data_IF_524410080223
#
_entry.id   IF_524410080223
#
_cell.length_a   1.000
_cell.length_b   1.000
_cell.length_c   1.000
_cell.angle_alpha   90.00
_cell.angle_beta   90.00
_cell.angle_gamma   90.00
#
_symmetry.space_group_name_H-M   'P 1'
#
loop_
_entity.id
_entity.type
_entity.pdbx_description
1 polymer ?
#
# COMPACT_ATOMS: atom_id res chain seq x y z
N UNK A 1 22.16 14.67 11.62
CA UNK A 1 21.26 13.96 11.10
C UNK A 1 21.73 13.46 9.43
N UNK A 2 21.70 12.11 9.88
CA UNK A 2 22.18 11.27 8.20
C UNK A 2 21.51 11.54 6.84
N UNK A 3 21.66 11.87 6.17
CA UNK A 3 20.62 12.47 4.82
C UNK A 3 20.90 11.00 4.12
N UNK A 4 19.93 10.47 4.11
CA UNK A 4 19.59 9.32 3.49
C UNK A 4 19.39 9.54 1.79
N UNK A 5 20.64 8.58 0.78
CA UNK A 5 20.03 8.16 -0.47
C UNK A 5 19.17 7.27 -1.40
N UNK A 6 17.53 7.99 -0.66
CA UNK A 6 16.41 7.28 -0.85
C UNK A 6 16.41 6.67 -2.24
N UNK A 7 16.96 7.20 -3.17
CA UNK A 7 16.96 6.38 -4.58
C UNK A 7 18.03 5.42 -4.80
N UNK A 8 19.21 5.36 -3.90
CA UNK A 8 20.20 4.52 -3.76
C UNK A 8 19.53 3.13 -3.32
N UNK A 9 19.25 3.78 -2.07
CA UNK A 9 18.68 2.75 -1.58
C UNK A 9 17.18 1.88 -1.66
N UNK A 10 16.28 2.04 -2.72
CA UNK A 10 15.35 1.60 -3.62
C UNK A 10 16.18 0.84 -4.85
N UNK A 11 17.24 1.70 -5.44
CA UNK A 11 17.88 0.94 -6.45
C UNK A 11 18.15 -0.39 -6.07
N UNK A 12 19.02 -0.46 -4.63
CA UNK A 12 19.46 -1.19 -4.07
C UNK A 12 18.35 -2.83 -3.67
N UNK A 13 17.63 -2.47 -3.04
CA UNK A 13 16.29 -3.33 -2.92
C UNK A 13 15.67 -4.00 -4.08
N UNK A 14 15.23 -2.98 -4.99
CA UNK A 14 15.19 -3.53 -6.45
C UNK A 14 16.47 -4.47 -7.01
N UNK A 15 17.55 -4.69 -7.14
CA UNK A 15 18.62 -5.33 -7.74
C UNK A 15 18.52 -6.65 -6.97
N UNK A 16 18.33 -6.36 -5.19
CA UNK A 16 18.25 -7.60 -4.65
C UNK A 16 16.86 -8.57 -4.80
N UNK A 17 15.80 -8.01 -4.80
CA UNK A 17 14.99 -8.63 -5.64
C UNK A 17 14.73 -9.06 -7.38
N UNK A 18 15.85 -8.84 -7.78
CA UNK A 18 15.47 -9.17 -9.26
C UNK A 18 17.17 -10.70 -9.45
N UNK A 19 17.74 -10.35 -8.28
CA UNK A 19 18.74 -11.63 -7.59
C UNK A 19 17.94 -12.91 -6.94
N UNK A 20 16.44 -12.42 -6.61
CA UNK A 20 16.10 -13.50 -5.84
C UNK A 20 15.33 -14.50 -7.05
N UNK A 21 16.26 -15.59 -6.96
CA UNK A 21 15.94 -16.58 -7.77
C UNK A 21 14.66 -17.55 -6.91
N UNK A 22 13.65 -17.56 -7.50
CA UNK A 22 12.14 -18.19 -6.70
C UNK A 22 12.72 -19.89 -6.99
N UNK A 23 13.11 -20.57 -7.57
CA UNK A 23 13.28 -22.04 -7.86
C UNK A 23 14.48 -22.28 -6.96
N UNK A 24 15.62 -21.54 -6.42
CA UNK A 24 16.55 -21.66 -5.52
C UNK A 24 15.97 -21.71 -3.79
N UNK A 25 15.45 -19.99 -3.89
CA UNK A 25 14.76 -19.55 -2.78
C UNK A 25 13.05 -19.68 -2.49
N UNK A 26 12.48 -20.70 -2.47
CA UNK A 26 11.43 -21.30 -2.98
C UNK A 26 10.42 -21.19 -1.51
N UNK A 27 10.78 -20.42 -0.96
CA UNK A 27 9.88 -20.02 0.48
C UNK A 27 10.02 -18.66 1.23
N UNK A 28 9.41 -17.89 1.29
CA UNK A 28 9.46 -16.20 1.81
C UNK A 28 10.48 -15.96 3.20
N UNK A 29 10.82 -17.04 3.65
CA UNK A 29 11.58 -17.24 4.96
C UNK A 29 13.10 -17.33 4.05
N UNK A 30 13.24 -17.85 3.66
CA UNK A 30 14.59 -18.22 2.50
C UNK A 30 14.74 -17.08 1.81
N UNK A 31 13.92 -16.51 0.67
CA UNK A 31 14.19 -14.98 -0.07
C UNK A 31 14.38 -14.05 1.31
N UNK A 32 13.69 -14.08 2.03
CA UNK A 32 14.23 -12.88 2.87
C UNK A 32 15.36 -12.27 3.91
N UNK A 33 15.58 -14.10 4.00
CA UNK A 33 17.35 -13.91 4.50
C UNK A 33 17.92 -13.57 3.09
N UNK A 34 18.09 -14.39 2.24
CA UNK A 34 18.66 -13.98 0.73
C UNK A 34 19.05 -12.39 0.80
N UNK A 35 18.16 -11.91 0.59
CA UNK A 35 17.86 -10.18 0.12
C UNK A 35 18.99 -9.37 1.47
N UNK A 36 18.30 -10.08 2.17
CA UNK A 36 18.89 -8.93 3.90
C UNK A 36 20.47 -9.80 3.61
N UNK A 37 21.09 -10.90 3.37
CA UNK A 37 22.64 -10.95 3.50
C UNK A 37 23.13 -9.51 2.01
N UNK A 38 22.11 -9.89 1.00
CA UNK A 38 22.52 -8.87 -0.53
C UNK A 38 22.89 -7.38 0.43
N UNK A 39 21.58 -6.96 1.19
CA UNK A 39 21.84 -5.54 1.81
C UNK A 39 23.08 -5.36 2.33
N UNK A 40 23.21 -6.69 3.63
CA UNK A 40 24.10 -6.40 4.61
C UNK A 40 25.33 -6.91 3.46
N UNK A 41 25.68 -7.20 2.75
CA UNK A 41 27.16 -6.96 2.28
C UNK A 41 27.42 -5.68 1.08
N UNK A 42 26.10 -5.21 1.12
CA UNK A 42 26.24 -3.90 -0.12
C UNK A 42 27.84 -2.78 0.29
N UNK A 43 28.37 -2.33 -0.27
CA UNK A 43 29.25 -1.70 -0.01
C UNK A 43 29.24 -0.48 0.38
N UNK A 44 27.89 -0.17 -0.80
CA UNK A 44 28.38 1.40 -1.22
C UNK A 44 26.88 2.27 -0.11
N UNK A 45 26.08 1.35 0.28
CA UNK A 45 25.70 1.55 1.31
C UNK A 45 25.86 2.22 2.86
N UNK A 46 25.60 3.18 3.22
CA UNK A 46 25.88 3.20 4.76
C UNK A 46 25.05 2.44 5.38
N UNK A 47 25.86 1.72 7.32
CA UNK A 47 25.12 1.39 8.33
C UNK A 47 23.50 1.99 8.59
N UNK A 48 23.67 2.95 8.46
CA UNK A 48 21.93 3.41 8.65
C UNK A 48 21.04 2.95 7.57
N UNK A 49 21.44 3.26 6.30
CA UNK A 49 21.39 2.97 4.93
C UNK A 49 20.85 1.51 4.79
N UNK A 50 21.53 0.55 5.32
CA UNK A 50 21.43 -0.62 5.50
C UNK A 50 20.21 -0.92 6.55
N UNK A 51 20.44 -0.40 7.38
CA UNK A 51 19.46 -0.69 8.38
C UNK A 51 18.20 -0.33 8.00
N UNK A 52 17.60 1.01 7.02
CA UNK A 52 16.47 1.19 6.76
C UNK A 52 16.30 0.41 5.56
N UNK A 53 17.28 0.14 4.47
CA UNK A 53 16.83 -1.17 3.65
C UNK A 53 15.98 -2.14 4.11
N UNK A 54 17.01 -2.77 5.10
CA UNK A 54 16.38 -4.20 5.90
C UNK A 54 15.34 -4.03 6.65
N UNK A 55 14.78 -2.69 7.06
CA UNK A 55 13.54 -2.23 7.29
C UNK A 55 12.57 -2.38 6.47
N UNK A 56 12.85 -1.81 4.97
CA UNK A 56 11.80 -1.88 4.25
C UNK A 56 11.65 -3.35 3.85
N UNK A 57 12.07 -4.16 3.53
CA UNK A 57 12.62 -5.63 2.93
C UNK A 57 11.69 -5.99 3.90
N UNK A 58 11.60 -6.03 5.45
CA UNK A 58 11.19 -6.40 6.68
C UNK A 58 9.24 -5.80 6.52
N UNK A 59 9.26 -4.93 5.95
CA UNK A 59 7.66 -4.47 5.85
C UNK A 59 7.05 -5.96 4.86
N UNK A 60 7.31 -5.99 3.95
CA UNK A 60 7.30 -7.05 2.58
C UNK A 60 7.15 -8.23 3.04
N UNK A 61 8.01 -8.82 3.93
CA UNK A 61 8.60 -10.36 4.43
C UNK A 61 7.33 -10.25 5.50
N UNK A 62 7.33 -9.24 6.42
CA UNK A 62 6.11 -8.96 7.53
C UNK A 62 4.44 -9.57 6.90
N UNK A 63 4.34 -8.51 5.89
CA UNK A 63 2.88 -8.97 5.28
C UNK A 63 2.96 -10.38 4.74
N UNK A 64 3.87 -10.82 3.92
CA UNK A 64 4.09 -12.15 3.93
C UNK A 64 3.22 -13.36 4.75
N UNK A 65 4.23 -12.95 6.22
CA UNK A 65 4.09 -14.09 6.92
C UNK A 65 2.70 -14.00 7.52
N UNK A 66 2.15 -12.85 7.88
CA UNK A 66 0.58 -12.56 8.54
C UNK A 66 -0.26 -13.21 7.36
N UNK A 67 -0.04 -12.80 6.05
CA UNK A 67 -0.98 -13.25 4.88
C UNK A 67 -0.68 -14.90 5.16
N UNK A 68 -0.05 -15.73 4.76
CA UNK A 68 0.37 -16.90 4.58
C UNK A 68 0.29 -17.93 6.25
N UNK A 69 0.11 -17.03 7.07
CA UNK A 69 0.45 -17.42 8.67
C UNK A 69 1.76 -18.30 8.61
N UNK A 70 2.70 -17.69 8.37
CA UNK A 70 4.10 -18.89 8.20
C UNK A 70 5.28 -17.71 8.68
N UNK A 71 5.98 -19.05 9.46
CA UNK A 71 7.02 -18.33 10.53
C UNK A 71 6.96 -18.15 11.50
N UNK A 72 7.68 -17.81 12.44
CA UNK A 72 7.94 -17.86 14.02
C UNK A 72 7.19 -17.19 14.91
N UNK A 73 5.95 -16.90 15.35
CA UNK A 73 5.12 -16.26 15.96
C UNK A 73 6.23 -15.72 17.11
N UNK A 74 5.74 -14.47 17.74
CA UNK A 74 5.84 -13.79 18.88
C UNK A 74 5.34 -13.10 19.99
N UNK A 75 5.09 -13.16 21.17
CA UNK A 75 4.28 -12.52 21.91
C UNK A 75 4.15 -11.19 22.12
N UNK A 76 2.93 -10.18 21.77
CA UNK A 76 3.37 -8.90 21.61
C UNK A 76 3.04 -8.17 22.79
N UNK A 77 4.35 -7.20 23.12
CA UNK A 77 4.60 -6.65 23.93
C UNK A 77 3.04 -5.85 25.02
N UNK A 78 2.24 -5.61 24.08
CA UNK A 78 1.02 -4.56 23.88
C UNK A 78 -0.07 -4.85 24.45
N UNK A 79 -0.42 -6.13 23.60
CA UNK A 79 -1.59 -6.60 23.41
C UNK A 79 -1.52 -8.27 24.35
N UNK A 80 -0.06 -8.98 24.23
CA UNK A 80 -0.19 -10.31 25.24
C UNK A 80 -0.65 -11.12 23.76
N UNK A 81 -0.70 -10.99 22.69
CA UNK A 81 -1.42 -12.12 21.47
C UNK A 81 0.02 -12.59 21.13
N UNK A 82 -0.09 -13.49 20.47
CA UNK A 82 1.14 -13.99 19.30
C UNK A 82 0.92 -13.35 17.99
N UNK A 83 1.51 -12.79 17.49
CA UNK A 83 1.42 -11.82 16.48
C UNK A 83 2.51 -12.91 15.30
N UNK A 84 2.91 -12.52 14.42
CA UNK A 84 3.68 -12.97 13.21
C UNK A 84 4.80 -11.98 12.59
N UNK A 85 3.61 -10.85 12.61
CA UNK A 85 4.79 -9.55 12.07
C UNK A 85 5.98 -8.80 13.07
N UNK A 86 7.01 -8.54 12.58
CA UNK A 86 8.34 -7.99 13.56
C UNK A 86 8.12 -6.71 13.95
N UNK A 87 7.76 -5.95 12.79
CA UNK A 87 7.84 -4.47 12.78
C UNK A 87 6.57 -3.96 13.62
N UNK A 88 5.35 -4.47 13.53
CA UNK A 88 4.72 -4.37 14.27
C UNK A 88 3.52 -5.50 14.74
N UNK A 89 2.05 -5.19 15.27
CA UNK A 89 1.32 -6.90 15.92
C UNK A 89 -0.15 -5.44 15.06
N UNK A 90 -0.25 -7.06 14.30
CA UNK A 90 -2.04 -6.86 13.73
C UNK A 90 -3.01 -6.70 14.38
N UNK A 91 -2.59 -7.48 15.46
CA UNK A 91 -3.74 -7.25 16.57
C UNK A 91 -4.22 -5.37 16.65
N UNK A 92 -2.68 -5.28 17.41
CA UNK A 92 -2.79 -3.95 17.83
C UNK A 92 -2.96 -2.96 16.74
N UNK A 93 -3.03 -2.89 15.43
CA UNK A 93 -3.33 -2.16 14.75
C UNK A 93 -5.24 -2.34 14.58
N UNK A 94 -5.50 -3.61 13.84
CA UNK A 94 -6.62 -3.60 14.35
C UNK A 94 -7.35 -3.07 15.47
N UNK A 95 -7.13 -3.30 16.64
CA UNK A 95 -8.14 -2.73 18.09
C UNK A 95 -7.91 -1.20 17.98
N UNK A 96 -6.92 -0.82 17.40
CA UNK A 96 -6.71 0.74 17.41
C UNK A 96 -7.85 1.07 16.16
N UNK A 97 -7.35 0.81 14.75
CA UNK A 97 -8.48 0.95 14.01
C UNK A 97 -10.22 1.18 14.62
N UNK A 98 -10.64 -0.44 15.53
CA UNK A 98 -11.80 -0.56 15.95
C UNK A 98 -12.36 0.36 16.90
N UNK A 99 -11.12 0.81 17.70
CA UNK A 99 -11.58 2.34 18.38
C UNK A 99 -11.63 3.39 18.10
N UNK A 100 -12.02 3.62 16.36
CA UNK A 100 -11.43 5.06 15.96
C UNK A 100 -13.02 4.92 14.81
N UNK A 101 -13.33 3.31 15.02
CA UNK A 101 -14.73 3.35 14.15
C UNK A 101 -16.35 4.13 14.26
N UNK A 102 -16.06 4.89 15.64
CA UNK A 102 -17.06 6.00 15.80
C UNK A 102 -17.26 7.41 15.33
N UNK A 103 -15.13 7.68 14.96
CA UNK A 103 -14.86 9.18 14.81
C UNK A 103 -14.98 9.22 13.37
N UNK A 104 -15.16 8.27 12.52
CA UNK A 104 -15.64 8.56 11.21
C UNK A 104 -16.78 8.04 10.41
N UNK A 105 -17.00 8.97 9.25
CA UNK A 105 -18.48 7.62 8.73
C UNK A 105 -18.33 8.54 7.15
N UNK A 106 -18.37 7.84 6.84
CA UNK A 106 -19.18 8.28 5.01
C UNK A 106 -20.58 8.76 5.23
N UNK A 107 -21.28 8.49 6.26
CA UNK A 107 -22.68 8.96 6.36
C UNK A 107 -23.55 7.86 5.61
N UNK A 108 -22.77 6.72 5.32
CA UNK A 108 -23.32 5.51 4.30
C UNK A 108 -23.40 3.84 4.78
N UNK A 109 -23.94 3.54 5.99
CA UNK A 109 -23.52 2.43 5.68
C UNK A 109 -23.39 1.23 5.72
N UNK A 110 -23.47 1.16 4.04
CA UNK A 110 -23.17 -0.04 3.18
C UNK A 110 -21.45 0.49 3.08
N UNK A 111 -21.63 1.63 2.55
CA UNK A 111 -19.56 1.94 2.65
C UNK A 111 -19.28 1.78 3.87
N UNK A 112 -19.72 2.15 5.03
CA UNK A 112 -18.57 2.10 6.66
C UNK A 112 -18.40 0.85 6.69
N UNK A 113 -19.68 -0.01 6.62
CA UNK A 113 -19.55 -1.59 6.98
C UNK A 113 -18.27 -2.41 5.88
N UNK A 114 -18.08 -1.80 4.90
CA UNK A 114 -17.52 -2.53 3.88
C UNK A 114 -15.95 -1.59 4.13
N UNK A 115 -15.75 -0.78 4.76
CA UNK A 115 -14.44 -0.12 5.16
C UNK A 115 -13.71 -0.66 6.40
N UNK A 116 -14.61 -0.70 7.47
CA UNK A 116 -14.62 -1.74 8.57
C UNK A 116 -13.95 -2.80 8.73
N UNK A 117 -14.84 -3.97 7.85
CA UNK A 117 -14.40 -4.95 7.03
C UNK A 117 -13.18 -5.03 6.57
N UNK A 118 -12.72 -4.39 5.68
CA UNK A 118 -11.06 -3.84 5.32
C UNK A 118 -10.17 -4.09 5.97
N UNK A 119 -10.62 -2.46 7.29
CA UNK A 119 -9.60 -2.96 8.29
C UNK A 119 -9.09 -3.57 9.11
N UNK A 120 -10.42 -4.14 9.85
CA UNK A 120 -10.54 -5.52 10.38
C UNK A 120 -9.40 -7.00 9.42
N UNK A 121 -9.28 -6.91 8.71
CA UNK A 121 -8.97 -8.00 7.73
C UNK A 121 -6.88 -6.94 7.23
N UNK A 122 -7.03 -6.23 7.66
CA UNK A 122 -5.81 -5.27 7.66
C UNK A 122 -4.50 -6.51 7.67
N UNK A 123 -3.88 -6.07 6.42
CA UNK A 123 -2.15 -7.23 7.85
C UNK A 123 -1.23 -6.50 7.49
N UNK A 124 -1.56 -4.94 7.05
CA UNK A 124 -0.07 -4.32 7.21
C UNK A 124 -0.38 -2.47 7.78
N UNK A 125 0.45 -2.15 8.20
CA UNK A 125 -0.42 -0.59 8.46
C UNK A 125 -0.38 0.50 7.14
N UNK A 126 0.72 -0.06 6.51
CA UNK A 126 0.43 0.70 5.04
C UNK A 126 -0.43 -0.12 4.15
N UNK A 127 -1.35 -0.97 4.35
CA UNK A 127 -2.75 -1.41 3.57
C UNK A 127 -3.48 -1.44 4.26
N UNK A 128 -3.80 -0.09 5.09
CA UNK A 128 -5.40 -0.21 5.59
C UNK A 128 -5.47 0.91 4.61
N UNK A 129 -7.04 0.48 4.60
CA UNK A 129 -8.02 1.10 3.56
C UNK A 129 -8.96 2.43 4.23
N UNK A 130 -8.80 3.24 4.26
CA UNK A 130 -9.57 4.14 4.58
C UNK A 130 -10.59 5.09 4.07
N UNK A 131 -11.66 5.83 4.92
CA UNK A 131 -12.61 6.51 3.85
C UNK A 131 -11.99 7.76 4.11
N UNK A 132 -11.57 8.69 2.69
CA UNK A 132 -10.80 9.82 2.52
C UNK A 132 -11.71 10.96 2.39
N UNK A 133 -11.84 11.88 3.29
CA UNK A 133 -12.59 12.90 3.03
C UNK A 133 -12.24 13.85 2.01
N UNK A 134 -13.49 14.13 1.15
CA UNK A 134 -13.13 14.53 -0.14
C UNK A 134 -12.14 16.33 -0.41
N UNK A 135 -12.41 16.49 0.87
CA UNK A 135 -11.32 18.08 1.26
C UNK A 135 -9.84 17.61 1.21
N UNK A 136 -9.69 16.67 1.93
CA UNK A 136 -8.39 16.57 1.37
C UNK A 136 -7.65 16.11 0.08
N UNK A 137 -8.55 15.75 -0.90
CA UNK A 137 -8.01 16.04 -1.77
C UNK A 137 -8.10 17.00 -2.80
N UNK A 138 -6.85 17.10 -3.62
CA UNK A 138 -6.37 18.99 -4.04
C UNK A 138 -5.86 18.35 -5.49
N UNK A 139 -6.24 19.47 -6.64
CA UNK A 139 -6.12 19.65 -8.10
C UNK A 139 -6.32 18.62 -8.38
N UNK A 140 -7.30 18.55 -8.02
CA UNK A 140 -8.31 17.33 -8.93
C UNK A 140 -8.74 17.56 -10.54
N UNK A 141 -7.67 16.69 -11.41
CA UNK A 141 -7.81 16.93 -12.83
C UNK A 141 -8.48 16.10 -13.71
N UNK A 142 -9.39 15.44 -14.57
CA UNK A 142 -9.50 14.57 -15.44
C UNK A 142 -8.15 14.37 -16.39
N UNK A 143 -8.10 12.89 -15.92
CA UNK A 143 -7.16 12.64 -17.03
C UNK A 143 -7.60 11.46 -18.26
N UNK A 144 -8.55 10.97 -17.94
CA UNK A 144 -8.74 10.11 -19.27
C UNK A 144 -10.39 9.47 -18.91
N UNK A 145 -10.71 8.47 -20.05
CA UNK A 145 -12.27 8.01 -19.83
C UNK A 145 -11.76 6.68 -20.06
N UNK A 146 -11.98 5.52 -19.38
CA UNK A 146 -11.47 4.11 -20.28
C UNK A 146 -13.01 3.77 -20.48
N UNK A 147 -13.87 2.17 -20.75
CA UNK A 147 -14.47 1.74 -20.90
C UNK A 147 -15.85 2.13 -20.46
N UNK A 148 -15.47 2.02 -19.09
CA UNK A 148 -16.47 2.04 -17.29
C UNK A 148 -16.56 3.19 -17.04
N UNK A 149 -15.63 4.23 -16.94
CA UNK A 149 -15.29 5.03 -15.43
C UNK A 149 -14.28 6.37 -16.35
N UNK A 150 -14.52 7.39 -15.84
CA UNK A 150 -13.63 8.01 -15.72
C UNK A 150 -12.76 8.31 -14.36
N UNK A 151 -11.78 8.86 -14.95
CA UNK A 151 -10.38 8.56 -14.34
C UNK A 151 -9.62 10.27 -14.31
N UNK A 152 -9.30 10.56 -12.65
CA UNK A 152 -8.61 11.66 -12.53
C UNK A 152 -7.59 11.37 -11.50
N UNK A 153 -6.88 12.65 -11.33
CA UNK A 153 -5.82 12.77 -10.50
C UNK A 153 -5.75 13.56 -9.29
N UNK A 154 -5.32 13.03 -8.39
CA UNK A 154 -5.86 14.39 -7.30
C UNK A 154 -4.43 14.49 -6.36
N UNK A 155 -4.13 15.32 -6.01
CA UNK A 155 -3.33 15.40 -4.49
C UNK A 155 -3.71 15.09 -2.94
N UNK A 156 -3.64 14.19 -2.90
CA UNK A 156 -3.51 13.76 -1.27
C UNK A 156 -2.72 14.18 -0.36
N UNK A 157 -3.70 14.94 0.70
CA UNK A 157 -3.02 16.09 1.35
C UNK A 157 -2.25 15.55 2.67
N UNK A 158 -3.38 14.25 3.06
CA UNK A 158 -2.70 13.68 4.56
C UNK A 158 -1.93 12.37 3.92
N UNK A 159 -1.99 11.93 3.13
CA UNK A 159 -1.01 10.74 2.33
C UNK A 159 -1.62 9.51 2.97
N UNK A 160 -0.95 8.66 2.72
CA UNK A 160 -1.39 7.23 3.18
C UNK A 160 -0.63 6.92 4.43
N UNK A 161 -1.32 5.82 5.07
CA UNK A 161 -1.04 5.76 6.89
C UNK A 161 0.58 4.50 6.40
N UNK A 162 1.56 4.91 7.10
CA UNK A 162 2.85 3.79 6.70
C UNK A 162 3.38 2.95 7.86
N UNK A 163 3.26 3.08 9.34
CA UNK A 163 3.77 2.84 10.33
C UNK A 163 3.21 2.19 11.12
N UNK A 164 3.12 1.15 12.72
CA UNK A 164 2.36 1.61 13.42
C UNK A 164 3.25 1.99 14.36
N UNK A 165 2.98 2.73 15.06
CA UNK A 165 3.82 3.63 16.66
C UNK A 165 3.80 2.50 17.76
N UNK A 166 4.45 1.55 18.08
CA UNK A 166 4.31 0.30 19.68
C UNK A 166 3.75 1.87 20.66
N UNK A 167 5.34 2.59 20.64
CA UNK A 167 5.22 3.10 21.85
C UNK A 167 3.87 4.18 22.38
N UNK A 168 3.59 4.83 20.82
CA UNK A 168 2.59 5.80 21.06
C UNK A 168 0.96 5.29 20.66
N UNK A 169 1.17 3.76 20.61
CA UNK A 169 0.09 3.05 20.05
C UNK A 169 -0.88 3.42 19.24
N UNK A 170 -0.16 4.08 18.15
CA UNK A 170 -1.16 4.88 16.97
C UNK A 170 -0.26 4.59 15.54
N UNK A 171 -1.18 4.66 14.74
CA UNK A 171 -0.33 4.43 13.28
C UNK A 171 -0.06 6.07 12.42
N UNK A 172 1.84 5.67 12.28
CA UNK A 172 2.06 6.84 11.75
C UNK A 172 1.82 7.22 9.86
N UNK A 173 1.45 8.44 9.61
CA UNK A 173 1.42 8.44 8.28
C UNK A 173 2.60 8.94 7.59
N UNK A 174 2.89 8.46 6.41
CA UNK A 174 4.25 8.56 5.58
C UNK A 174 4.73 10.07 5.78
N UNK A 175 5.92 9.69 6.02
CA UNK A 175 6.54 11.16 6.12
C UNK A 175 7.72 11.02 5.45
N UNK A 176 8.37 12.20 4.81
CA UNK A 176 9.72 12.14 4.17
C UNK A 176 10.54 13.23 5.27
N UNK A 177 11.27 12.84 5.83
CA UNK A 177 12.06 13.67 6.64
C UNK A 177 12.93 14.63 5.94
N UNK A 178 12.76 15.98 6.61
CA UNK A 178 13.16 17.16 6.29
C UNK A 178 12.50 18.01 5.20
N UNK A 179 10.98 17.13 4.73
CA UNK A 179 10.54 18.40 3.99
C UNK A 179 8.99 18.33 5.02
N UNK A 180 8.80 19.64 5.79
CA UNK A 180 7.87 20.42 6.37
C UNK A 180 6.69 20.23 5.58
N UNK A 181 6.70 20.54 4.77
CA UNK A 181 5.06 20.81 3.62
C UNK A 181 4.60 19.70 3.33
N UNK A 182 3.24 19.70 3.85
CA UNK A 182 2.31 18.49 2.93
C UNK A 182 2.50 17.76 2.34
N UNK A 183 2.52 16.11 2.83
CA UNK A 183 2.76 14.95 1.82
C UNK A 183 1.88 14.94 0.84
N UNK A 184 1.29 15.36 -0.46
CA UNK A 184 1.18 14.95 -1.77
C UNK A 184 1.06 13.82 -2.02
N UNK A 185 0.14 13.25 -1.50
CA UNK A 185 0.29 11.68 -2.20
C UNK A 185 0.11 11.83 -3.32
N UNK A 186 0.56 11.66 -4.50
CA UNK A 186 -0.30 11.85 -6.34
C UNK A 186 -1.27 10.59 -6.23
N UNK A 187 -2.42 10.76 -6.31
CA UNK A 187 -3.44 9.72 -6.30
C UNK A 187 -4.13 9.37 -7.44
N UNK A 188 -4.70 8.87 -8.07
CA UNK A 188 -5.58 8.25 -9.20
C UNK A 188 -6.86 7.71 -8.15
N UNK A 189 -7.97 8.97 -8.74
CA UNK A 189 -9.62 8.97 -8.61
C UNK A 189 -10.04 8.16 -10.02
N UNK A 190 -10.75 6.69 -9.74
CA UNK A 190 -11.55 5.99 -10.79
C UNK A 190 -12.38 6.27 -9.80
N UNK A 191 -14.42 6.86 -10.81
CA UNK A 191 -15.23 7.19 -10.37
C UNK A 191 -15.92 6.06 -10.44
N UNK A 192 -16.82 5.71 -9.42
CA UNK A 192 -17.77 4.72 -9.37
C UNK A 192 -18.94 5.41 -9.40
N UNK A 193 -20.22 5.25 -9.87
CA UNK A 193 -21.48 6.27 -10.07
C UNK A 193 -22.15 5.82 -9.17
N UNK A 194 -22.76 7.23 -8.46
CA UNK A 194 -23.69 6.86 -6.99
C UNK A 194 -24.96 5.42 -6.61
N UNK A 195 -24.46 5.12 -5.64
CA UNK A 195 -25.51 3.93 -5.02
C UNK A 195 -26.56 4.14 -5.68
N UNK A 196 -27.57 5.50 -5.26
CA UNK A 196 -28.76 5.52 -6.27
C UNK A 196 -28.70 5.24 -7.34
N UNK A 197 -28.18 4.97 -8.44
CA UNK A 197 -27.66 4.43 -9.29
C UNK A 197 -28.05 2.55 -8.95
N UNK A 198 -29.02 1.96 -9.46
CA UNK A 198 -29.99 0.86 -9.64
C UNK A 198 -28.58 -0.24 -10.10
N UNK A 199 -27.54 -0.14 -9.78
CA UNK A 199 -26.32 -1.17 -10.62
C UNK A 199 -25.51 -1.21 -9.20
N UNK A 200 -25.89 -2.15 -8.76
CA UNK A 200 -25.09 -2.66 -7.86
C UNK A 200 -23.54 -3.43 -8.24
N UNK A 201 -23.09 -3.50 -9.68
CA UNK A 201 -22.22 -3.76 -9.74
C UNK A 201 -20.52 -3.04 -9.78
N UNK A 202 -20.92 -1.12 -9.27
CA UNK A 202 -20.03 -0.87 -9.09
C UNK A 202 -19.34 -0.71 -7.57
N UNK A 203 -20.35 -1.02 -6.85
CA UNK A 203 -20.06 -1.50 -4.78
C UNK A 203 -19.23 -3.25 -5.14
N UNK A 204 -19.61 -4.24 -6.00
CA UNK A 204 -18.86 -4.98 -5.91
C UNK A 204 -17.30 -5.06 -6.54
N UNK A 205 -17.22 -3.87 -7.55
CA UNK A 205 -15.83 -3.51 -7.85
C UNK A 205 -15.20 -3.11 -7.18
N UNK A 206 -16.11 -1.63 -6.06
CA UNK A 206 -15.43 -1.29 -4.97
C UNK A 206 -14.98 -2.39 -4.32
N UNK A 207 -15.80 -3.10 -3.65
CA UNK A 207 -15.16 -4.51 -2.78
C UNK A 207 -14.33 -5.17 -2.64
N UNK A 208 -13.96 -5.40 -4.69
CA UNK A 208 -13.24 -6.64 -4.88
C UNK A 208 -11.94 -6.40 -4.98
N UNK A 209 -11.30 -4.99 -5.57
CA UNK A 209 -10.37 -3.94 -5.59
C UNK A 209 -10.22 -3.43 -3.74
N UNK A 210 -11.25 -3.23 -3.26
CA UNK A 210 -10.24 -3.10 -1.41
C UNK A 210 -10.37 -4.12 -1.27
N UNK A 211 -10.42 -5.25 -1.24
CA UNK A 211 -9.72 -6.61 -0.65
C UNK A 211 -8.80 -7.29 -1.64
N UNK A 212 -8.62 -7.48 -2.75
CA UNK A 212 -7.88 -7.84 -3.12
C UNK A 212 -6.13 -7.01 -2.78
N UNK A 213 -6.31 -5.61 -3.32
CA UNK A 213 -5.34 -4.98 -2.88
C UNK A 213 -4.42 -4.90 -1.67
N UNK A 214 -5.63 -5.29 -0.73
CA UNK A 214 -4.94 -5.12 0.59
C UNK A 214 -4.36 -6.21 0.68
N UNK A 215 -4.09 -7.68 0.07
CA UNK A 215 -3.40 -8.88 0.79
C UNK A 215 -2.17 -8.84 -0.89
N UNK A 216 -2.55 -8.53 -1.89
CA UNK A 216 -1.62 -8.79 -3.18
C UNK A 216 -1.03 -7.16 -3.43
N UNK A 217 0.65 -7.39 -3.69
CA UNK A 217 1.36 -6.57 -3.59
C UNK A 217 1.80 -6.63 -5.62
N UNK A 218 1.42 -7.18 -5.85
CA UNK A 218 1.34 -6.71 -7.85
C UNK A 218 -0.03 -6.32 -8.04
N UNK A 219 -1.70 -6.10 -7.13
CA UNK A 219 -2.61 -5.56 -7.39
C UNK A 219 -2.35 -3.97 -7.03
N UNK A 220 -2.71 -3.28 -8.08
CA UNK A 220 -2.38 -1.76 -7.64
C UNK A 220 -3.03 -1.32 -6.51
N UNK A 221 -3.06 -0.62 -5.56
CA UNK A 221 -2.93 -0.36 -4.25
C UNK A 221 -4.58 0.57 -4.34
N UNK A 222 -4.96 -0.01 -3.45
CA UNK A 222 -6.49 1.21 -3.39
C UNK A 222 -6.37 1.56 -2.06
N UNK A 223 -6.37 2.85 -1.67
CA UNK A 223 -6.14 3.31 -0.55
C UNK A 223 -7.53 3.61 0.40
N UNK A 224 -8.48 3.56 -0.67
CA UNK A 224 -10.37 3.41 0.06
C UNK A 224 -10.79 4.36 -1.15
N UNK A 225 -12.33 5.13 -0.61
CA UNK A 225 -12.92 5.58 -1.48
C UNK A 225 -13.67 7.22 -0.44
N UNK A 226 -13.87 7.68 -1.75
CA UNK A 226 -14.28 9.12 -0.82
C UNK A 226 -15.88 9.36 -1.80
N UNK A 227 -15.95 10.55 -1.45
CA UNK A 227 -17.58 10.70 -1.97
C UNK A 227 -17.66 12.19 -2.51
N UNK A 228 -17.65 12.48 -4.03
CA UNK A 228 -17.94 14.09 -4.32
C UNK A 228 -19.47 14.66 -3.73
N UNK A 229 -19.19 15.85 -2.60
CA UNK A 229 -20.25 16.76 -2.21
C UNK A 229 -21.38 16.97 -3.25
N UNK A 230 -20.48 17.63 -4.42
CA UNK A 230 -21.46 18.11 -5.53
C UNK A 230 -22.41 17.16 -6.37
N UNK A 231 -21.58 15.98 -6.39
CA UNK A 231 -22.74 14.91 -7.65
C UNK A 231 -22.74 13.43 -6.92
N UNK A 232 -22.48 13.76 -5.68
CA UNK A 232 -23.27 12.21 -4.83
C UNK A 232 -22.22 11.01 -5.39
N UNK A 233 -21.25 11.01 -6.46
CA UNK A 233 -20.60 9.96 -6.69
C UNK A 233 -19.32 9.70 -5.99
N UNK A 234 -18.97 8.53 -6.11
CA UNK A 234 -17.96 8.23 -5.21
C UNK A 234 -16.56 7.49 -6.10
N UNK A 235 -15.69 7.36 -5.31
CA UNK A 235 -14.46 7.17 -5.99
C UNK A 235 -13.61 6.48 -5.37
N UNK A 236 -12.98 4.88 -6.17
CA UNK A 236 -11.71 4.48 -5.34
C UNK A 236 -10.69 5.27 -5.47
N UNK A 237 -10.15 5.78 -4.80
CA UNK A 237 -8.61 6.45 -4.30
C UNK A 237 -7.52 5.25 -4.52
N UNK A 238 -6.32 5.51 -5.70
CA UNK A 238 -5.69 4.46 -5.90
C UNK A 238 -4.00 5.28 -6.01
N UNK A 239 -3.13 4.06 -6.15
CA UNK A 239 -1.79 4.52 -6.14
C UNK A 239 -2.01 4.71 -7.79
N UNK A 240 -0.83 5.94 -7.95
CA UNK A 240 -1.06 6.13 -9.32
C UNK A 240 0.03 5.94 -9.60
N UNK A 241 0.14 4.72 -11.21
CA UNK A 241 0.69 4.20 -11.41
C UNK A 241 1.43 4.94 -13.09
N UNK A 242 2.99 4.61 -13.18
CA UNK A 242 3.84 5.50 -14.15
C UNK A 242 3.28 5.18 -15.46
N UNK A 243 2.58 4.03 -16.18
CA UNK A 243 2.62 3.78 -17.51
C UNK A 243 1.65 2.53 -17.59
N UNK A 244 1.15 2.42 -18.45
CA UNK A 244 0.06 1.32 -18.67
C UNK A 244 1.58 0.56 -19.69
N UNK A 245 0.63 -1.30 -19.63
CA UNK A 245 1.85 -2.15 -20.07
C UNK A 245 1.88 -2.37 -21.44
N UNK A 246 0.69 -1.70 -22.25
CA UNK A 246 0.51 -1.88 -23.81
C UNK A 246 1.36 -0.61 -23.88
N UNK A 247 1.34 0.48 -23.72
CA UNK A 247 2.07 1.73 -24.00
C UNK A 247 3.55 1.17 -23.52
N UNK A 248 3.97 0.79 -22.48
CA UNK A 248 5.49 0.17 -22.49
C UNK A 248 6.24 -0.69 -23.29
N UNK A 249 5.00 -1.34 -23.35
CA UNK A 249 5.66 -2.80 -24.79
C UNK A 249 5.65 -1.93 -26.33
N UNK A 250 5.31 -0.88 -26.62
CA UNK A 250 5.04 -0.67 -27.41
C UNK A 250 6.06 0.69 -27.72
N UNK A 251 6.61 1.34 -26.50
CA UNK A 251 7.43 2.02 -26.69
C UNK A 251 9.06 1.67 -26.26
N UNK A 252 8.84 0.21 -25.77
CA UNK A 252 10.07 -0.51 -25.68
C UNK A 252 10.46 -1.75 -26.36
N UNK A 253 9.29 -1.87 -27.51
CA UNK A 253 9.28 -3.39 -28.28
C UNK A 253 10.82 -3.67 -28.61
N UNK A 254 11.63 -3.02 -29.32
CA UNK A 254 13.11 -3.08 -30.02
C UNK A 254 14.10 -3.56 -28.85
N UNK A 255 13.98 -3.21 -27.66
CA UNK A 255 14.95 -2.82 -25.91
C UNK A 255 14.38 -4.45 -25.63
N UNK A 256 13.12 -5.18 -25.27
CA UNK A 256 12.66 -6.05 -24.36
C UNK A 256 13.08 -6.99 -25.37
N UNK A 257 14.09 -7.89 -24.26
CA UNK A 257 14.14 -9.72 -24.67
C UNK A 257 13.05 -10.32 -25.07
N UNK A 258 12.33 -11.68 -25.12
CA UNK A 258 11.52 -12.31 -24.97
C UNK A 258 11.34 -12.99 -23.32
N UNK A 259 12.70 -13.16 -22.99
CA UNK A 259 12.75 -13.34 -21.27
C UNK A 259 12.54 -12.53 -20.71
N UNK A 260 12.55 -10.88 -20.95
CA UNK A 260 11.97 -9.57 -20.42
C UNK A 260 10.53 -9.66 -20.01
N UNK A 261 9.66 -9.98 -21.17
CA UNK A 261 8.64 -9.44 -21.47
C UNK A 261 7.81 -10.71 -20.68
N UNK A 262 8.32 -12.05 -20.66
CA UNK A 262 7.75 -13.26 -20.02
C UNK A 262 7.52 -12.62 -18.72
N UNK A 263 8.89 -12.02 -17.91
CA UNK A 263 8.82 -11.50 -16.61
C UNK A 263 8.62 -9.89 -15.86
N UNK A 264 7.80 -9.34 -16.87
CA UNK A 264 6.82 -8.19 -17.06
C UNK A 264 5.55 -8.82 -16.13
#
# INVERSE_FOLDING_TARGET
MATFRYELIGATINRTTTLTDTNIYNDIHNQFEFQKQIVLADKILTNDEKTYAIRWITKGYDRNKVNLNSGTKRICENCKQECLATLYCEYCVRNYLKEDFSNWTSGNDVIDNLIQKCQMESLMPNNIVEWIPYSNLRNIKYLTKGGFSEIYTADWINGEYDEWDSEKKAIKRFKIPGIQNIIVTEVVLKTLENVESANQSWFEEAKSHLTISNKWADVVRCFGLTQNPSNGNYFLVMMKMDIDLRKYLQQNHNQLTWKNRINI
#
